data_IF_815535823334
#
_entry.id   IF_815535823334
#
_cell.length_a   1.000
_cell.length_b   1.000
_cell.length_c   1.000
_cell.angle_alpha   90.00
_cell.angle_beta   90.00
_cell.angle_gamma   90.00
#
_symmetry.space_group_name_H-M   'P 1'
#
loop_
_entity.id
_entity.type
_entity.pdbx_description
1 polymer ?
#
# COMPACT_ATOMS: atom_id res chain seq x y z
N UNK A 1 27.53 21.41 -10.96
CA UNK A 1 26.81 21.31 -9.33
C UNK A 1 25.72 20.31 -9.24
N UNK A 2 26.82 19.13 -9.21
CA UNK A 2 26.10 17.02 -9.81
C UNK A 2 25.23 17.25 -8.02
N UNK A 3 24.02 16.99 -8.55
CA UNK A 3 23.01 16.31 -7.58
C UNK A 3 23.41 14.89 -7.36
N UNK A 4 23.99 15.03 -5.91
CA UNK A 4 24.74 13.69 -5.35
C UNK A 4 23.44 12.76 -5.14
N UNK A 5 22.51 12.03 -6.33
CA UNK A 5 21.52 11.22 -6.43
C UNK A 5 21.99 10.33 -5.36
N UNK A 6 21.53 10.71 -4.06
CA UNK A 6 21.08 9.40 -2.51
C UNK A 6 21.13 8.26 -3.36
N UNK A 7 22.24 7.27 -3.03
CA UNK A 7 21.96 5.80 -2.89
C UNK A 7 20.81 5.17 -3.02
N UNK A 8 20.05 4.60 -4.01
CA UNK A 8 18.22 3.95 -3.44
C UNK A 8 18.30 3.58 -1.71
N UNK A 9 18.16 4.02 -0.98
CA UNK A 9 17.52 3.15 0.29
C UNK A 9 17.45 1.61 -0.19
N UNK A 10 18.63 1.53 1.24
CA UNK A 10 18.14 -0.15 1.20
C UNK A 10 17.14 -1.61 0.96
N UNK A 11 15.97 -0.71 1.24
CA UNK A 11 14.84 -1.41 1.27
C UNK A 11 14.13 -1.17 -0.34
N UNK A 12 14.25 -0.36 -1.23
CA UNK A 12 14.91 -0.97 -2.78
C UNK A 12 15.18 -1.45 -3.31
N UNK A 13 16.51 -2.13 -2.41
CA UNK A 13 17.19 -3.12 -3.67
C UNK A 13 16.78 -4.38 -3.39
N UNK A 14 16.44 -5.12 -4.08
CA UNK A 14 16.01 -6.43 -3.88
C UNK A 14 17.44 -6.92 -3.76
N UNK A 15 17.13 -8.26 -2.69
CA UNK A 15 18.27 -9.19 -2.29
C UNK A 15 19.45 -9.74 -3.90
N UNK A 16 20.64 -9.50 -3.82
CA UNK A 16 20.97 -9.85 -4.56
C UNK A 16 20.73 -11.06 -4.94
N UNK A 17 19.97 -11.22 -6.83
CA UNK A 17 19.62 -12.66 -7.23
C UNK A 17 18.42 -13.06 -7.14
N UNK A 18 17.06 -12.06 -6.21
CA UNK A 18 15.94 -12.10 -6.22
C UNK A 18 15.22 -11.91 -6.89
N UNK A 19 13.98 -12.92 -7.23
CA UNK A 19 12.79 -12.13 -7.62
C UNK A 19 12.21 -10.72 -7.70
N UNK A 20 11.56 -10.04 -8.10
CA UNK A 20 11.29 -8.37 -7.98
C UNK A 20 10.21 -8.50 -6.76
N UNK A 21 9.40 -9.98 -6.58
CA UNK A 21 8.89 -9.47 -5.23
C UNK A 21 9.59 -10.08 -3.92
N UNK A 22 10.72 -10.33 -3.90
CA UNK A 22 11.67 -10.47 -2.64
C UNK A 22 12.32 -8.99 -2.18
N UNK A 23 11.75 -7.74 -2.59
CA UNK A 23 12.30 -6.23 -2.28
C UNK A 23 11.83 -6.30 -0.62
N UNK A 24 12.14 -6.61 0.50
CA UNK A 24 11.78 -5.47 1.89
C UNK A 24 10.66 -4.97 1.70
N UNK A 25 10.29 -4.03 0.99
CA UNK A 25 9.00 -3.30 0.68
C UNK A 25 7.95 -3.44 0.10
N UNK A 26 8.26 -5.04 -0.72
CA UNK A 26 6.91 -5.99 -0.91
C UNK A 26 6.37 -7.03 0.37
N UNK A 27 7.51 -7.07 1.08
CA UNK A 27 7.34 -8.22 2.30
C UNK A 27 6.67 -7.07 3.44
N UNK A 28 7.10 -5.68 3.42
CA UNK A 28 6.43 -5.05 4.79
C UNK A 28 4.98 -4.69 3.83
N UNK A 29 4.93 -4.35 2.43
CA UNK A 29 3.62 -4.00 2.20
C UNK A 29 2.13 -5.45 2.27
N UNK A 30 2.89 -5.98 2.49
CA UNK A 30 1.97 -7.48 1.94
C UNK A 30 1.48 -8.12 3.92
N UNK A 31 2.75 -7.32 4.36
CA UNK A 31 2.23 -7.87 5.96
C UNK A 31 1.11 -6.32 6.76
N UNK A 32 1.28 -5.97 6.36
CA UNK A 32 0.07 -4.60 6.41
C UNK A 32 -1.06 -5.45 6.96
N UNK A 33 -1.92 -4.86 8.35
CA UNK A 33 -3.09 -4.90 8.39
C UNK A 33 -4.04 -4.79 7.23
N UNK A 34 -5.13 -5.82 7.11
CA UNK A 34 -5.58 -5.99 5.73
C UNK A 34 -6.70 -4.37 5.26
N UNK A 35 -6.91 -3.74 6.06
CA UNK A 35 -7.28 -2.27 6.41
C UNK A 35 -6.75 -1.30 5.59
N UNK A 36 -5.56 -1.05 6.55
CA UNK A 36 -4.52 -0.20 6.09
C UNK A 36 -3.82 -0.90 4.98
N UNK A 37 -4.05 -1.73 4.34
CA UNK A 37 -3.50 -2.34 3.21
C UNK A 37 -4.26 -1.81 1.82
N UNK A 38 -6.09 -1.89 2.61
CA UNK A 38 -6.72 -1.76 1.01
C UNK A 38 -6.51 -0.25 1.33
N UNK A 39 -6.80 0.79 2.18
CA UNK A 39 -6.39 2.45 1.91
C UNK A 39 -5.40 2.34 0.93
N UNK A 40 -4.36 1.91 1.66
CA UNK A 40 -3.03 2.28 0.75
C UNK A 40 -3.21 2.19 -0.44
N UNK A 41 -3.49 1.00 -1.09
CA UNK A 41 -3.50 0.13 -2.17
C UNK A 41 -4.83 1.29 -3.36
N UNK A 42 -5.74 1.38 -2.51
CA UNK A 42 -7.00 2.55 -3.49
C UNK A 42 -6.53 3.87 -3.33
N UNK A 43 -5.60 4.35 -2.35
CA UNK A 43 -4.90 5.57 -2.54
C UNK A 43 -3.58 5.81 -3.79
N UNK A 44 -2.72 5.03 -3.36
CA UNK A 44 -1.82 4.23 -4.57
C UNK A 44 -1.44 4.13 -5.82
N UNK A 45 -2.76 3.15 -5.83
CA UNK A 45 -3.02 2.61 -7.63
C UNK A 45 -4.26 3.15 -8.50
N UNK A 46 -5.06 3.60 -7.54
CA UNK A 46 -6.28 4.07 -8.36
C UNK A 46 -6.47 5.91 -8.41
N UNK A 47 -4.93 6.41 -7.68
CA UNK A 47 -4.87 7.93 -6.95
C UNK A 47 -6.64 8.24 -6.69
N UNK A 48 -7.21 7.87 -5.89
CA UNK A 48 -8.61 8.16 -5.58
C UNK A 48 -8.02 8.54 -4.14
N UNK A 49 -9.32 10.64 -4.25
CA UNK A 49 -8.83 11.22 -3.09
C UNK A 49 -9.52 10.07 -1.44
N UNK A 50 -9.72 11.17 -0.46
CA UNK A 50 -10.05 10.17 0.77
C UNK A 50 -11.70 10.05 0.63
N UNK A 51 -12.30 10.96 -0.19
CA UNK A 51 -14.18 10.75 -0.11
C UNK A 51 -14.09 9.63 -1.08
N UNK A 52 -13.58 9.39 -2.08
CA UNK A 52 -13.78 8.28 -2.84
C UNK A 52 -13.20 6.43 -2.31
N UNK A 53 -12.33 6.82 -1.58
CA UNK A 53 -11.56 6.13 -0.97
C UNK A 53 -13.03 5.21 0.35
N UNK A 54 -13.30 6.35 1.35
CA UNK A 54 -14.20 6.54 2.34
C UNK A 54 -15.48 5.80 1.45
N UNK A 55 -15.61 5.97 0.52
CA UNK A 55 -16.70 5.32 -0.41
C UNK A 55 -16.92 3.86 -0.75
N UNK A 56 -15.58 3.99 -1.45
CA UNK A 56 -15.02 2.17 -1.74
C UNK A 56 -15.01 1.18 -0.48
N UNK A 57 -14.38 2.07 0.58
CA UNK A 57 -14.50 0.97 1.66
C UNK A 57 -15.79 0.99 3.01
N UNK A 58 -16.36 1.66 2.60
CA UNK A 58 -17.93 1.70 3.44
C UNK A 58 -17.38 2.57 4.59
N UNK A 59 -16.91 3.96 4.84
CA UNK A 59 -15.65 4.44 5.93
C UNK A 59 -15.99 5.69 5.61
N UNK A 60 -15.83 6.33 7.06
CA UNK A 60 -15.87 7.89 7.21
C UNK A 60 -14.61 8.28 6.26
N UNK A 61 -14.38 9.38 6.29
CA UNK A 61 -13.41 10.06 5.44
C UNK A 61 -12.32 10.64 6.36
N UNK A 62 -12.33 10.17 7.83
CA UNK A 62 -11.56 11.07 8.90
C UNK A 62 -10.68 9.53 9.13
N UNK A 63 -11.47 8.84 8.94
CA UNK A 63 -10.81 7.44 9.09
C UNK A 63 -9.92 7.15 8.12
N UNK A 64 -9.74 7.46 7.10
CA UNK A 64 -9.01 7.29 5.40
C UNK A 64 -7.63 7.73 6.55
N UNK A 65 -7.44 9.23 6.37
CA UNK A 65 -6.52 9.56 7.26
C UNK A 65 -6.00 8.76 7.78
N UNK A 66 -6.58 8.40 9.17
CA UNK A 66 -5.82 7.76 10.16
C UNK A 66 -5.12 5.97 9.70
N UNK A 67 -5.70 6.06 8.20
CA UNK A 67 -5.86 3.98 8.30
C UNK A 67 -4.28 4.34 7.32
N UNK A 68 -4.17 5.91 6.32
CA UNK A 68 -3.31 6.01 5.49
C UNK A 68 -1.68 6.03 6.60
N UNK A 69 -1.86 7.08 7.52
CA UNK A 69 -1.03 7.36 8.37
C UNK A 69 -0.20 5.83 9.23
N UNK A 70 -1.45 5.59 10.08
CA UNK A 70 -0.62 3.83 10.37
C UNK A 70 -0.22 2.98 9.25
N UNK A 71 -0.66 3.11 8.12
CA UNK A 71 -0.10 2.32 6.98
C UNK A 71 1.36 2.53 7.18
N UNK A 72 1.65 4.38 6.69
CA UNK A 72 2.79 4.75 6.38
C UNK A 72 3.72 4.67 7.73
N UNK A 73 3.21 5.52 9.03
CA UNK A 73 3.89 4.35 9.95
C UNK A 73 4.70 3.23 10.12
N UNK A 74 3.66 2.08 9.56
CA UNK A 74 4.04 0.57 10.12
C UNK A 74 5.27 0.20 8.76
N UNK A 75 5.14 1.01 7.94
CA UNK A 75 6.35 0.55 6.56
C UNK A 75 7.67 1.32 7.15
N UNK A 76 7.33 2.26 7.71
CA UNK A 76 8.71 3.54 8.35
C UNK A 76 9.22 2.89 9.12
N UNK A 77 8.92 2.18 10.41
CA UNK A 77 8.81 1.27 11.56
C UNK A 77 9.90 -0.02 10.34
N UNK A 78 8.88 -0.95 9.61
CA UNK A 78 9.82 -1.97 9.36
C UNK A 78 10.81 -1.64 8.82
N UNK A 79 10.88 -0.66 7.71
CA UNK A 79 12.11 -0.23 6.64
C UNK A 79 13.46 0.29 7.41
N UNK A 80 12.89 0.70 8.87
CA UNK A 80 13.87 1.61 9.61
C UNK A 80 14.03 2.94 9.09
N UNK A 81 13.05 3.92 8.18
CA UNK A 81 13.12 4.93 7.42
C UNK A 81 11.84 5.78 7.59
N UNK A 82 11.59 7.70 8.23
CA UNK A 82 11.03 8.49 8.07
C UNK A 82 10.87 8.36 9.85
N UNK A 83 9.71 9.18 10.32
CA UNK A 83 9.18 9.08 11.15
C UNK A 83 7.76 9.32 11.62
N UNK A 84 7.05 9.15 12.62
CA UNK A 84 5.61 8.63 12.79
C UNK A 84 4.84 10.26 12.10
N UNK A 85 5.52 11.12 12.92
CA UNK A 85 5.17 12.85 12.64
C UNK A 85 5.34 13.22 11.18
N UNK A 86 6.25 12.70 10.04
CA UNK A 86 6.44 12.82 9.02
C UNK A 86 5.70 11.86 8.07
N UNK A 87 5.06 10.81 8.64
CA UNK A 87 4.20 9.68 8.09
C UNK A 87 2.50 10.57 8.81
N UNK A 88 2.28 11.21 9.00
CA UNK A 88 1.38 11.88 10.04
C UNK A 88 0.89 13.13 8.82
N UNK A 89 2.01 14.26 8.84
CA UNK A 89 2.09 15.22 7.88
C UNK A 89 1.87 14.98 6.28
N UNK A 90 2.40 13.85 5.70
CA UNK A 90 2.40 13.40 4.71
C UNK A 90 1.03 12.91 4.39
N UNK A 91 0.32 12.53 5.52
CA UNK A 91 -1.12 12.17 4.88
C UNK A 91 -2.09 13.11 5.28
N UNK A 92 -1.50 14.46 5.73
CA UNK A 92 -2.63 15.72 6.22
C UNK A 92 -2.14 16.56 4.78
N UNK A 93 -1.05 16.58 4.51
CA UNK A 93 -0.79 17.48 3.35
C UNK A 93 -1.56 16.54 1.73
N UNK A 94 -2.13 15.39 1.58
CA UNK A 94 -3.05 14.94 0.66
C UNK A 94 -4.35 15.37 1.16
N UNK A 95 -5.26 15.81 2.27
CA UNK A 95 -6.27 15.62 2.19
C UNK A 95 -6.84 16.92 1.94
N UNK A 96 -7.56 17.21 0.63
CA UNK A 96 -7.87 18.58 0.32
C UNK A 96 -8.60 19.45 1.45
N UNK A 97 -9.02 18.99 2.60
CA UNK A 97 -9.57 19.57 3.47
C UNK A 97 -8.37 20.71 4.62
N UNK A 98 -7.44 20.91 4.33
CA UNK A 98 -6.07 21.31 4.98
C UNK A 98 -6.20 22.69 4.78
N UNK A 99 -6.04 23.54 5.75
CA UNK A 99 -6.12 24.60 6.32
C UNK A 99 -4.99 25.49 6.20
N UNK A 100 -5.24 26.89 5.75
CA UNK A 100 -3.82 28.05 6.22
C UNK A 100 -3.01 27.84 6.86
N UNK A 101 -3.45 27.52 7.97
CA UNK A 101 -2.70 27.28 9.43
C UNK A 101 -2.11 26.08 9.59
N UNK A 102 -2.93 25.20 9.26
CA UNK A 102 -2.29 23.41 9.20
C UNK A 102 -0.53 23.92 8.40
N UNK A 103 -1.43 24.32 7.05
CA UNK A 103 0.27 24.50 6.22
C UNK A 103 1.63 25.14 6.90
N UNK A 104 1.19 26.53 7.95
CA UNK A 104 1.98 27.04 8.90
C UNK A 104 2.73 26.34 9.84
N UNK A 105 1.79 25.32 10.10
CA UNK A 105 2.18 24.32 11.16
C UNK A 105 3.19 23.42 10.73
N UNK A 106 2.92 22.73 9.70
CA UNK A 106 4.20 22.25 8.97
C UNK A 106 4.80 22.87 8.19
N UNK A 107 5.42 23.92 8.07
CA UNK A 107 6.47 24.36 7.80
C UNK A 107 7.20 25.05 8.58
N UNK A 108 6.63 25.18 10.15
CA UNK A 108 7.11 25.88 11.16
C UNK A 108 7.79 24.18 12.09
N UNK A 109 7.16 22.95 11.73
CA UNK A 109 7.33 22.12 11.95
C UNK A 109 9.03 21.50 11.09
N UNK A 110 9.06 21.68 9.85
CA UNK A 110 10.06 22.30 8.93
C UNK A 110 10.97 22.17 9.57
N UNK A 111 11.14 23.66 10.01
CA UNK A 111 11.92 24.24 9.79
C UNK A 111 12.65 24.17 11.70
N UNK A 112 12.03 24.13 12.40
CA UNK A 112 12.54 23.36 13.75
C UNK A 112 13.68 22.47 13.68
N UNK A 113 13.52 21.77 12.86
CA UNK A 113 15.16 20.66 12.39
C UNK A 113 15.38 20.14 11.15
N UNK A 114 16.68 19.78 11.09
CA UNK A 114 16.78 19.26 9.68
C UNK A 114 16.85 17.99 9.61
N UNK A 115 16.43 17.28 10.81
CA UNK A 115 16.03 16.00 10.74
C UNK A 115 14.71 15.70 10.20
N UNK A 116 13.47 17.00 10.46
CA UNK A 116 12.40 16.96 9.86
C UNK A 116 12.22 16.88 8.55
N UNK A 117 12.90 17.69 7.46
CA UNK A 117 13.00 17.74 6.39
C UNK A 117 13.16 16.93 5.83
N UNK A 118 14.16 15.87 6.29
CA UNK A 118 14.97 14.21 5.79
C UNK A 118 14.16 13.33 6.29
N UNK A 119 13.24 13.20 7.18
CA UNK A 119 12.23 12.42 7.62
C UNK A 119 11.17 12.37 6.80
N UNK A 120 10.66 13.95 6.31
CA UNK A 120 9.39 14.10 5.72
C UNK A 120 9.43 13.31 4.21
N UNK A 121 10.87 13.62 3.30
CA UNK A 121 11.66 12.98 2.07
C UNK A 121 11.64 11.89 2.52
N UNK A 122 12.32 10.77 3.39
CA UNK A 122 12.06 9.40 3.50
C UNK A 122 10.44 9.02 3.33
N UNK A 123 9.86 9.70 4.02
CA UNK A 123 8.55 9.38 3.98
C UNK A 123 7.79 9.75 2.25
N UNK A 124 8.64 10.53 1.50
CA UNK A 124 7.87 11.10 0.48
C UNK A 124 8.57 9.61 -0.74
N UNK A 125 9.86 9.41 -0.39
CA UNK A 125 10.08 8.44 -1.33
C UNK A 125 9.76 6.65 -1.04
N UNK A 126 9.40 6.45 0.00
CA UNK A 126 9.00 5.30 0.50
C UNK A 126 7.43 5.28 0.06
N UNK A 127 6.52 6.66 0.07
CA UNK A 127 5.45 6.21 -0.96
C UNK A 127 5.04 6.19 -2.46
N UNK A 128 5.98 6.84 -3.11
CA UNK A 128 6.79 6.99 -4.29
C UNK A 128 6.84 5.25 -4.97
N UNK A 129 7.90 4.82 -3.94
CA UNK A 129 8.10 3.52 -4.25
C UNK A 129 7.16 2.47 -4.34
N UNK A 130 6.00 3.08 -3.45
CA UNK A 130 5.28 1.94 -3.52
C UNK A 130 4.57 1.12 -4.79
N UNK A 131 4.44 1.80 -5.83
CA UNK A 131 3.50 1.44 -6.92
C UNK A 131 3.76 0.32 -7.12
N UNK A 132 4.80 -0.21 -7.60
CA UNK A 132 5.36 -1.82 -8.21
C UNK A 132 5.20 -2.43 -6.90
N UNK A 133 5.59 -2.73 -6.17
CA UNK A 133 5.13 -3.94 -4.90
C UNK A 133 3.64 -3.42 -4.80
N UNK A 134 2.93 -2.73 -4.96
CA UNK A 134 1.11 -2.64 -4.79
C UNK A 134 0.48 -3.43 -6.46
N UNK A 135 1.12 -3.24 -7.20
CA UNK A 135 0.61 -3.43 -8.44
C UNK A 135 0.83 -5.39 -8.46
N UNK A 136 2.19 -5.52 -8.02
CA UNK A 136 3.14 -7.20 -7.85
C UNK A 136 1.93 -7.61 -6.73
N UNK A 137 1.85 -6.82 -5.74
CA UNK A 137 0.50 -7.81 -4.80
C UNK A 137 -1.01 -7.74 -5.57
N UNK A 138 -1.43 -6.92 -5.79
CA UNK A 138 -2.95 -6.95 -6.59
C UNK A 138 -2.76 -7.61 -7.96
N UNK A 139 -1.59 -8.47 -8.67
CA UNK A 139 -2.07 -9.13 -9.67
C UNK A 139 -1.20 -10.87 -8.99
N UNK A 140 -0.74 -10.95 -8.02
CA UNK A 140 -0.17 -11.85 -7.24
C UNK A 140 -1.44 -12.26 -6.62
N UNK A 141 -2.38 -11.43 -6.06
CA UNK A 141 -4.01 -11.55 -5.47
C UNK A 141 -5.14 -12.17 -6.60
N UNK A 142 -4.96 -11.27 -7.65
CA UNK A 142 -5.72 -12.07 -8.58
C UNK A 142 -5.11 -13.42 -9.34
N UNK A 143 -4.34 -13.67 -9.60
CA UNK A 143 -3.98 -15.17 -9.53
C UNK A 143 -4.31 -16.18 -8.68
N UNK A 144 -4.00 -15.96 -7.48
CA UNK A 144 -4.51 -16.79 -6.47
C UNK A 144 -6.27 -16.92 -6.32
N UNK A 145 -7.03 -15.71 -6.34
CA UNK A 145 -8.23 -16.09 -6.44
C UNK A 145 -9.46 -16.78 -8.01
N UNK A 146 -8.29 -16.60 -8.92
CA UNK A 146 -8.11 -17.44 -10.59
C UNK A 146 -8.56 -18.92 -10.14
N UNK A 147 -7.29 -19.28 -9.18
CA UNK A 147 -7.16 -20.93 -9.33
C UNK A 147 -7.74 -21.21 -8.07
N UNK A 148 -8.41 -20.50 -6.98
CA UNK A 148 -9.44 -21.03 -6.34
C UNK A 148 -10.71 -21.09 -6.67
N UNK A 149 -11.15 -20.04 -7.85
CA UNK A 149 -12.53 -20.18 -8.57
C UNK A 149 -12.19 -21.52 -9.25
N UNK A 150 -11.03 -21.69 -10.07
CA UNK A 150 -11.35 -23.04 -10.77
C UNK A 150 -10.77 -24.04 -10.41
N UNK A 151 -10.63 -23.82 -8.38
CA UNK A 151 -10.06 -25.46 -7.65
C UNK A 151 -11.80 -25.70 -7.64
N UNK A 152 -12.61 -24.88 -7.42
CA UNK A 152 -14.16 -25.20 -6.68
C UNK A 152 -14.95 -25.87 -8.03
N UNK A 153 -14.66 -24.83 -9.10
CA UNK A 153 -15.01 -25.38 -10.41
C UNK A 153 -14.91 -26.50 -10.92
N UNK A 154 -13.83 -27.23 -10.16
CA UNK A 154 -13.65 -28.62 -11.05
C UNK A 154 -14.40 -29.53 -9.88
N UNK A 155 -14.68 -29.09 -8.49
CA UNK A 155 -15.36 -30.47 -8.03
C UNK A 155 -17.11 -30.13 -8.32
N UNK A 156 -17.35 -28.85 -8.52
CA UNK A 156 -18.71 -29.39 -9.32
C UNK A 156 -19.00 -29.41 -10.64
N UNK A 157 -18.13 -29.69 -11.72
CA UNK A 157 -17.54 -30.31 -12.84
C UNK A 157 -18.01 -32.05 -12.43
N UNK A 158 -17.35 -32.09 -11.34
CA UNK A 158 -17.25 -33.70 -11.02
C UNK A 158 -18.21 -33.89 -10.45
N UNK A 159 -19.26 -33.70 -10.00
CA UNK A 159 -20.38 -34.10 -9.14
C UNK A 159 -21.77 -34.11 -10.66
N UNK A 160 -21.48 -32.96 -11.41
CA UNK A 160 -22.95 -32.79 -12.67
C UNK A 160 -22.12 -34.02 -13.39
N UNK A 161 -20.97 -34.37 -14.03
CA UNK A 161 -20.50 -35.70 -14.55
C UNK A 161 -20.85 -37.01 -14.14
N UNK A 162 -20.76 -37.17 -12.89
CA UNK A 162 -21.47 -38.39 -12.44
C UNK A 162 -23.07 -38.21 -11.65
N UNK A 163 -23.91 -37.20 -11.93
CA UNK A 163 -25.18 -37.24 -12.43
C UNK A 163 -25.69 -37.57 -13.89
N UNK A 164 -25.03 -37.22 -14.50
CA UNK A 164 -25.30 -37.44 -15.91
C UNK A 164 -25.21 -39.05 -16.17
N UNK A 165 -23.91 -39.90 -15.93
CA UNK A 165 -23.55 -40.73 -16.05
C UNK A 165 -24.41 -42.10 -15.32
N UNK A 166 -24.93 -41.27 -14.16
CA UNK A 166 -25.97 -42.58 -13.62
C UNK A 166 -27.41 -41.84 -13.95
N UNK A 167 -27.79 -41.08 -15.02
CA UNK A 167 -28.86 -41.34 -15.51
C UNK A 167 -29.27 -41.70 -17.33
N UNK A 168 -27.74 -42.29 -17.47
CA UNK A 168 -27.95 -42.84 -19.00
C UNK A 168 -28.18 -44.51 -18.56
N UNK A 169 -28.09 -44.90 -17.14
CA UNK A 169 -27.69 -46.00 -17.01
C UNK A 169 -29.26 -46.71 -16.50
N UNK A 170 -30.70 -46.11 -16.76
CA UNK A 170 -31.74 -46.46 -16.22
C UNK A 170 -32.55 -46.53 -17.02
#
# INVERSE_FOLDING_TARGET
>A
MAHSLSPPPDWLQPATGAAPGSCPLYHALASLPRRHRQALLLARIDELGFAEIAQHLGLCPERIETHLTCALNTLGQRLRTGSAQASAWYTRLQNPAITPSERIDFRRWLDASPSHLQAFHETELLWRSLLEPSQALLANGAKLQARRKASLGRWIAALTILMLVSWLSL
#
